data_IF_097863861016
#
_entry.id   IF_097863861016
#
_cell.length_a   1.000
_cell.length_b   1.000
_cell.length_c   1.000
_cell.angle_alpha   90.00
_cell.angle_beta   90.00
_cell.angle_gamma   90.00
#
_symmetry.space_group_name_H-M   'P 1'
#
loop_
_entity.id
_entity.type
_entity.pdbx_description
1 polymer ?
#
# COMPACT_ATOMS: atom_id res chain seq x y z
N UNK A 1 -21.25 72.07 7.46
CA UNK A 1 -21.02 70.72 8.28
C UNK A 1 -22.45 69.99 7.20
N UNK A 2 -23.13 68.84 6.67
CA UNK A 2 -21.53 67.84 7.42
C UNK A 2 -21.18 66.52 6.11
N UNK A 3 -20.33 66.12 5.79
CA UNK A 3 -20.09 64.90 4.83
C UNK A 3 -20.82 63.88 5.44
N UNK A 4 -21.16 63.28 4.23
CA UNK A 4 -21.65 62.20 4.10
C UNK A 4 -20.82 61.19 3.60
N UNK A 5 -19.63 60.74 4.41
CA UNK A 5 -18.61 59.36 3.68
C UNK A 5 -18.93 57.85 3.39
N UNK A 6 -18.63 57.72 2.47
CA UNK A 6 -19.43 55.95 1.90
C UNK A 6 -18.57 55.14 2.81
N UNK A 7 -18.83 54.06 2.94
CA UNK A 7 -18.59 53.17 3.67
C UNK A 7 -18.84 52.11 3.08
N UNK A 8 -18.16 51.85 1.93
CA UNK A 8 -17.82 50.24 1.08
C UNK A 8 -17.25 49.41 2.04
N UNK A 9 -17.76 48.85 2.72
CA UNK A 9 -17.01 47.58 3.27
C UNK A 9 -16.92 46.17 2.00
N UNK A 10 -15.67 46.21 1.62
CA UNK A 10 -15.36 44.97 0.06
C UNK A 10 -15.14 43.91 1.33
N UNK A 11 -15.96 42.87 1.41
CA UNK A 11 -15.39 41.50 1.97
C UNK A 11 -14.28 40.96 1.11
N UNK A 12 -13.20 40.93 1.09
CA UNK A 12 -12.31 40.51 0.08
C UNK A 12 -11.68 38.87 0.28
N UNK A 13 -12.93 38.29 -0.50
CA UNK A 13 -13.00 36.69 -0.69
C UNK A 13 -11.77 36.13 -0.66
N UNK A 14 -11.42 35.53 0.08
CA UNK A 14 -10.10 34.59 -0.10
C UNK A 14 -9.75 33.54 -1.22
N UNK A 15 -9.90 34.06 -2.69
CA UNK A 15 -9.48 32.84 -3.67
C UNK A 15 -8.96 31.57 -3.08
N UNK A 16 -9.27 30.32 -3.76
CA UNK A 16 -8.71 29.07 -2.80
C UNK A 16 -7.88 28.18 -3.84
N UNK A 17 -6.89 29.32 -4.59
CA UNK A 17 -5.85 28.58 -5.53
C UNK A 17 -4.20 28.02 -4.40
N UNK A 18 -4.58 29.02 -3.41
CA UNK A 18 -3.14 29.02 -2.42
C UNK A 18 -3.16 27.31 -1.70
N UNK A 19 -4.45 26.77 -1.52
CA UNK A 19 -4.55 25.73 -1.05
C UNK A 19 -4.22 24.05 -1.53
N UNK A 20 -4.26 24.83 -2.96
CA UNK A 20 -4.31 23.43 -4.22
C UNK A 20 -2.94 22.82 -4.19
N UNK A 21 -2.12 23.70 -4.30
CA UNK A 21 -0.87 23.70 -4.41
C UNK A 21 0.44 23.32 -3.16
N UNK A 22 -0.44 23.72 -2.03
CA UNK A 22 0.01 22.83 -0.58
C UNK A 22 -0.43 21.77 -0.21
N UNK A 23 -1.51 21.39 -1.05
CA UNK A 23 -1.98 19.81 -0.96
C UNK A 23 -1.32 18.87 -1.61
N UNK A 24 -0.56 19.39 -3.15
CA UNK A 24 0.26 18.41 -4.51
C UNK A 24 1.50 18.25 -3.46
N UNK A 25 2.18 19.53 -2.90
CA UNK A 25 3.22 19.35 -2.31
C UNK A 25 3.57 18.71 -1.43
N UNK A 26 2.72 18.54 -0.28
CA UNK A 26 2.42 17.95 0.93
C UNK A 26 2.35 16.02 0.59
N UNK A 27 1.87 15.73 -0.25
CA UNK A 27 1.40 14.41 -0.97
C UNK A 27 2.69 13.90 -1.47
N UNK A 28 3.35 14.63 -2.37
CA UNK A 28 4.74 14.36 -3.23
C UNK A 28 5.42 14.11 -1.84
N UNK A 29 5.78 15.31 -1.03
CA UNK A 29 6.82 15.02 0.05
C UNK A 29 6.86 13.81 1.20
N UNK A 30 5.43 13.74 1.33
CA UNK A 30 4.87 11.96 1.75
C UNK A 30 5.20 11.15 1.33
N UNK A 31 5.23 11.02 0.18
CA UNK A 31 5.26 9.43 -1.31
C UNK A 31 6.73 9.45 -0.99
N UNK A 32 7.42 10.56 -1.13
CA UNK A 32 9.08 10.58 -1.37
C UNK A 32 9.48 10.13 0.09
N UNK A 33 9.54 10.70 0.76
CA UNK A 33 9.66 10.12 2.47
C UNK A 33 9.36 9.08 3.06
N UNK A 34 8.19 8.08 2.72
CA UNK A 34 7.89 6.87 3.10
C UNK A 34 9.03 6.39 2.33
N UNK A 35 8.52 6.26 0.73
CA UNK A 35 9.60 5.72 -0.03
C UNK A 35 11.55 5.49 0.45
N UNK A 36 11.59 6.68 1.04
CA UNK A 36 13.10 6.39 1.36
C UNK A 36 13.20 5.69 3.21
N UNK A 37 12.21 6.29 3.35
CA UNK A 37 12.03 5.53 4.76
C UNK A 37 12.36 3.60 4.38
N UNK A 38 11.22 3.32 3.85
CA UNK A 38 10.97 2.09 3.55
C UNK A 38 12.98 1.49 2.98
N UNK A 39 13.02 2.09 2.40
CA UNK A 39 14.84 1.42 1.79
C UNK A 39 15.75 1.69 2.88
N UNK A 40 15.87 2.75 3.65
CA UNK A 40 16.35 2.88 5.08
C UNK A 40 16.32 1.71 5.71
N UNK A 41 14.91 1.12 6.09
CA UNK A 41 14.34 0.17 7.26
C UNK A 41 14.96 -1.18 6.58
N UNK A 42 14.56 -1.60 5.25
CA UNK A 42 15.55 -2.37 4.48
C UNK A 42 17.03 -2.93 4.67
N UNK A 43 17.36 -1.63 4.40
CA UNK A 43 19.18 -1.93 4.29
C UNK A 43 19.74 -1.95 6.00
N UNK A 44 19.01 -1.35 7.00
CA UNK A 44 19.23 -1.76 8.72
C UNK A 44 19.26 -2.62 8.76
N UNK A 45 17.87 -3.45 8.25
CA UNK A 45 17.47 -5.04 8.57
C UNK A 45 17.51 -5.66 7.45
N UNK A 46 18.63 -6.40 6.86
CA UNK A 46 18.63 -7.38 6.14
C UNK A 46 17.71 -8.36 6.38
N UNK A 47 17.40 -9.15 5.55
CA UNK A 47 16.63 -10.41 5.79
C UNK A 47 17.92 -11.41 5.63
N UNK A 48 17.66 -12.25 6.76
CA UNK A 48 18.34 -13.56 6.74
C UNK A 48 17.53 -14.83 6.55
N UNK A 49 17.83 -15.43 5.27
CA UNK A 49 17.20 -16.53 4.23
C UNK A 49 17.18 -17.84 5.64
N UNK A 50 17.99 -18.22 6.31
CA UNK A 50 18.28 -19.26 6.49
C UNK A 50 16.49 -18.90 7.90
N UNK A 51 16.61 -17.93 8.26
CA UNK A 51 15.58 -17.56 9.51
C UNK A 51 14.55 -17.57 9.02
N UNK A 52 13.83 -17.07 7.79
CA UNK A 52 12.91 -17.17 6.84
C UNK A 52 12.17 -18.38 6.59
N UNK A 53 13.55 -19.46 6.22
CA UNK A 53 13.22 -20.91 6.11
C UNK A 53 12.45 -21.18 7.47
N UNK A 54 13.18 -21.02 8.92
CA UNK A 54 12.70 -21.43 10.32
C UNK A 54 11.16 -21.42 10.51
N UNK A 55 11.05 -19.87 9.92
CA UNK A 55 9.52 -19.03 10.28
C UNK A 55 8.81 -19.23 9.71
N UNK A 56 8.85 -19.75 8.15
CA UNK A 56 8.10 -20.15 7.24
C UNK A 56 7.59 -21.96 7.58
N UNK A 57 8.76 -22.63 7.97
CA UNK A 57 8.41 -24.51 8.58
C UNK A 57 7.52 -24.05 10.28
N UNK A 58 8.12 -23.18 10.54
CA UNK A 58 7.37 -23.21 11.98
C UNK A 58 5.91 -22.38 11.73
N UNK A 59 4.93 -21.46 10.92
CA UNK A 59 3.93 -21.66 10.17
C UNK A 59 2.73 -22.27 9.39
N UNK A 60 3.93 -23.79 9.04
CA UNK A 60 3.12 -25.00 8.53
C UNK A 60 2.93 -25.79 9.20
N UNK A 61 3.79 -25.73 10.41
CA UNK A 61 3.45 -26.54 11.46
C UNK A 61 1.74 -25.96 12.59
N UNK A 62 1.78 -25.10 12.12
CA UNK A 62 0.18 -24.48 12.99
C UNK A 62 -0.95 -25.64 12.17
N UNK A 63 -1.98 -26.09 12.63
CA UNK A 63 -3.09 -26.85 11.99
C UNK A 63 -3.87 -25.78 10.98
N UNK A 64 -4.23 -25.23 11.76
CA UNK A 64 -4.79 -23.70 11.61
C UNK A 64 -4.52 -23.49 9.93
N UNK A 65 -3.50 -23.33 9.73
CA UNK A 65 -2.65 -22.97 8.51
C UNK A 65 -1.90 -23.69 7.35
N UNK A 66 -1.64 -25.05 7.81
CA UNK A 66 -1.68 -25.97 7.22
C UNK A 66 -2.83 -26.51 6.47
N UNK A 67 -4.10 -26.40 7.13
CA UNK A 67 -5.34 -27.00 6.17
C UNK A 67 -5.59 -25.78 4.88
N UNK A 68 -4.97 -24.36 4.86
CA UNK A 68 -5.36 -23.84 3.74
C UNK A 68 -3.95 -23.58 3.22
N UNK A 69 -2.94 -24.18 3.48
CA UNK A 69 -1.67 -23.57 3.00
C UNK A 69 -1.45 -24.26 1.59
N UNK A 70 -2.58 -25.35 1.00
CA UNK A 70 -2.76 -25.93 -0.28
C UNK A 70 -3.92 -25.32 -0.49
N UNK A 71 -3.58 -25.36 -1.96
CA UNK A 71 -5.10 -25.03 -2.80
C UNK A 71 -5.02 -26.36 -3.96
N UNK A 72 -6.43 -26.60 -4.59
CA UNK A 72 -6.47 -27.40 -5.27
C UNK A 72 -7.21 -26.54 -6.34
N UNK A 73 -6.67 -26.53 -7.44
CA UNK A 73 -7.80 -25.80 -8.65
C UNK A 73 -8.28 -27.02 -9.51
N UNK A 74 -9.29 -26.51 -9.44
CA UNK A 74 -10.44 -27.59 -10.15
C UNK A 74 -10.56 -27.72 -12.15
N UNK A 75 -9.11 -27.74 -12.48
CA UNK A 75 -9.13 -27.31 -13.86
C UNK A 75 -8.86 -28.98 -14.45
N UNK A 76 -8.88 -29.45 -15.33
CA UNK A 76 -9.20 -30.89 -15.95
C UNK A 76 -9.07 -31.78 -15.09
N UNK A 77 -8.02 -32.79 -14.18
CA UNK A 77 -7.82 -33.46 -13.77
C UNK A 77 -7.19 -32.96 -12.35
N UNK A 78 -7.29 -31.80 -11.92
CA UNK A 78 -6.82 -31.00 -10.83
C UNK A 78 -5.22 -30.20 -10.48
N UNK A 79 -4.97 -29.31 -10.19
CA UNK A 79 -3.58 -28.92 -9.61
C UNK A 79 -3.47 -28.49 -8.75
N UNK A 80 -3.01 -29.44 -7.79
CA UNK A 80 -2.57 -29.15 -6.04
C UNK A 80 -1.59 -27.95 -6.16
N UNK A 81 -1.03 -27.27 -5.40
CA UNK A 81 -0.01 -25.90 -5.25
C UNK A 81 -0.24 -25.64 -3.53
N UNK A 82 1.08 -24.55 -3.60
CA UNK A 82 0.98 -23.79 -2.38
C UNK A 82 -0.41 -22.75 -2.41
N UNK A 83 -1.36 -22.51 -1.95
CA UNK A 83 -2.36 -21.31 -1.91
C UNK A 83 -1.75 -19.99 -2.20
N UNK A 84 -2.83 -19.00 -1.67
CA UNK A 84 -2.08 -17.56 -2.32
C UNK A 84 -2.33 -17.21 -0.16
N UNK A 85 -2.80 -18.21 0.64
CA UNK A 85 -2.18 -17.79 2.05
C UNK A 85 -1.47 -18.61 2.19
N UNK A 86 -0.80 -19.29 1.85
CA UNK A 86 0.91 -19.72 1.89
C UNK A 86 1.88 -18.66 1.41
N UNK A 87 1.35 -17.93 0.38
CA UNK A 87 2.16 -17.18 -0.32
C UNK A 87 2.00 -15.56 0.57
N UNK A 88 0.92 -15.00 0.59
CA UNK A 88 0.99 -14.07 2.11
C UNK A 88 1.77 -14.48 3.78
N UNK A 89 1.67 -15.63 3.67
CA UNK A 89 2.63 -16.09 4.95
C UNK A 89 4.50 -16.02 4.87
N UNK A 90 4.39 -16.66 3.42
CA UNK A 90 5.66 -16.65 2.73
C UNK A 90 6.91 -14.85 2.87
N UNK A 91 5.98 -14.35 2.16
CA UNK A 91 6.10 -13.27 2.39
C UNK A 91 6.39 -12.36 3.40
N UNK A 92 5.68 -12.77 4.39
CA UNK A 92 5.58 -11.70 6.13
C UNK A 92 7.18 -12.65 6.43
N UNK A 93 7.05 -13.56 6.43
CA UNK A 93 8.30 -14.74 7.14
C UNK A 93 9.85 -13.88 6.17
N UNK A 94 9.64 -13.96 4.70
CA UNK A 94 10.41 -13.25 3.83
C UNK A 94 10.52 -11.43 4.49
N UNK A 95 10.26 -11.15 4.52
CA UNK A 95 10.38 -9.67 4.71
C UNK A 95 10.99 -8.93 4.18
N UNK A 96 10.90 -7.55 4.42
CA UNK A 96 11.03 -6.76 2.58
C UNK A 96 10.76 -6.56 1.77
N UNK A 97 9.64 -7.12 1.56
CA UNK A 97 8.47 -6.78 0.38
C UNK A 97 6.66 -6.48 0.32
N UNK A 98 7.23 -5.53 -0.28
CA UNK A 98 5.92 -4.54 -0.24
C UNK A 98 5.41 -4.51 -1.35
N UNK A 99 3.82 -4.88 -1.44
CA UNK A 99 2.83 -5.48 -2.08
C UNK A 99 2.07 -4.17 -1.98
N UNK A 100 1.59 -3.77 -3.20
CA UNK A 100 1.03 -2.32 -3.22
C UNK A 100 -0.46 -2.55 -4.40
N UNK A 101 -1.32 -1.86 -3.89
CA UNK A 101 -2.73 -2.28 -4.73
C UNK A 101 -3.06 -0.79 -4.62
N UNK A 102 -2.92 -0.48 -6.11
CA UNK A 102 -3.22 0.76 -6.34
C UNK A 102 -4.98 0.53 -7.49
N UNK A 103 -6.22 1.21 -6.89
CA UNK A 103 -7.55 1.59 -7.67
C UNK A 103 -7.48 2.43 -8.96
N UNK A 104 -6.82 2.00 -10.43
CA UNK A 104 -6.74 2.59 -11.66
C UNK A 104 -8.08 3.46 -12.34
N UNK A 105 -9.47 2.37 -11.70
CA UNK A 105 -10.43 2.63 -12.37
C UNK A 105 -11.83 1.85 -11.80
N UNK A 106 -12.57 2.13 -11.07
CA UNK A 106 -13.88 1.67 -10.41
C UNK A 106 -15.12 2.16 -11.61
N UNK A 107 -15.89 1.65 -11.41
CA UNK A 107 -17.56 1.69 -11.76
C UNK A 107 -18.36 1.02 -11.35
N UNK A 108 -19.21 0.40 -11.91
CA UNK A 108 -20.40 -0.21 -11.96
C UNK A 108 -20.60 -1.35 -12.42
N UNK A 109 -19.59 -1.54 -13.77
CA UNK A 109 -19.45 -2.61 -14.51
C UNK A 109 -18.02 -3.50 -14.48
N UNK A 110 -16.94 -2.74 -13.93
CA UNK A 110 -15.72 -3.33 -13.76
C UNK A 110 -14.86 -1.92 -12.87
N UNK A 111 -13.89 -2.84 -12.12
CA UNK A 111 -12.42 -2.43 -11.57
C UNK A 111 -11.05 -3.18 -11.89
N UNK A 112 -10.80 -1.81 -12.03
CA UNK A 112 -9.16 -2.02 -13.25
C UNK A 112 -7.97 -1.72 -11.39
N UNK A 113 -7.37 -2.32 -11.18
CA UNK A 113 -6.36 -2.84 -10.23
C UNK A 113 -4.65 -2.95 -10.77
N UNK A 114 -4.00 -1.69 -10.02
CA UNK A 114 -2.56 -2.21 -10.68
C UNK A 114 -2.20 -2.47 -9.49
N UNK A 115 -1.58 -3.79 -9.56
CA UNK A 115 -0.54 -4.86 -8.21
C UNK A 115 0.47 -4.56 -8.67
N UNK A 116 1.47 -4.34 -7.97
CA UNK A 116 2.97 -4.49 -7.49
C UNK A 116 3.64 -4.79 -6.47
N UNK A 117 4.66 -5.61 -6.65
CA UNK A 117 5.55 -5.68 -5.90
C UNK A 117 6.86 -5.10 -5.94
N UNK A 118 7.14 -4.63 -4.79
CA UNK A 118 8.76 -4.01 -4.71
C UNK A 118 9.45 -4.85 -3.80
N UNK A 119 10.84 -6.00 -4.20
CA UNK A 119 11.82 -6.52 -3.01
C UNK A 119 12.58 -5.00 -2.99
N UNK A 120 12.48 -4.68 -0.97
CA UNK A 120 13.36 -3.62 -0.64
C UNK A 120 14.49 -4.23 -0.06
#
# INVERSE_FOLDING_TARGET
MSKHENANTSLSVVQPHATAETASTAVAAQAAASVQARYVMALQRPRNIDQVRVDLLKECKRPGFARVAMYHKPIGKGVTGPSIRFAEAAMRCMGNLMPEVATLYDDHDKRILRVSVTDL
#
